data_IF_208610325554
#
_entry.id   IF_208610325554
#
_cell.length_a   1.000
_cell.length_b   1.000
_cell.length_c   1.000
_cell.angle_alpha   90.00
_cell.angle_beta   90.00
_cell.angle_gamma   90.00
#
_symmetry.space_group_name_H-M   'P 1'
#
loop_
_entity.id
_entity.type
_entity.pdbx_description
1 polymer ?
#
# COMPACT_ATOMS: atom_id res chain seq x y z
N UNK A 1 -63.43 6.64 23.22
CA UNK A 1 -62.08 5.59 23.32
C UNK A 1 -62.26 5.31 21.99
N UNK A 2 -60.95 4.34 21.67
CA UNK A 2 -60.16 3.57 20.48
C UNK A 2 -59.78 4.40 19.16
N UNK A 3 -58.79 4.90 19.44
CA UNK A 3 -57.55 5.19 18.25
C UNK A 3 -57.10 4.26 18.15
N UNK A 4 -56.91 3.47 16.73
CA UNK A 4 -56.08 2.61 16.73
C UNK A 4 -54.82 3.34 16.20
N UNK A 5 -53.56 3.25 16.82
CA UNK A 5 -52.36 3.60 16.85
C UNK A 5 -51.67 2.51 15.28
N UNK A 6 -51.65 2.87 14.05
CA UNK A 6 -51.42 1.96 13.32
C UNK A 6 -49.57 2.08 13.65
N UNK A 7 -49.44 0.87 13.92
CA UNK A 7 -47.98 1.03 14.62
C UNK A 7 -47.17 0.13 13.05
N UNK A 8 -46.84 1.32 12.24
CA UNK A 8 -45.82 1.05 11.15
C UNK A 8 -44.44 0.49 11.23
N UNK A 9 -44.30 -0.65 11.68
CA UNK A 9 -42.48 -1.06 11.70
C UNK A 9 -41.73 -0.70 10.01
N UNK A 10 -41.27 0.14 10.13
CA UNK A 10 -40.63 0.68 8.71
C UNK A 10 -39.29 -0.51 8.77
N UNK A 11 -39.41 -1.75 8.57
CA UNK A 11 -37.89 -2.12 8.26
C UNK A 11 -37.35 -1.63 6.93
N UNK A 12 -36.20 -1.10 7.56
CA UNK A 12 -35.61 -0.72 5.96
C UNK A 12 -35.20 -2.21 5.10
N UNK A 13 -35.95 -1.91 3.76
CA UNK A 13 -35.79 -2.88 2.99
C UNK A 13 -34.35 -2.86 2.77
N UNK A 14 -33.43 -4.13 3.03
CA UNK A 14 -31.89 -3.87 2.43
C UNK A 14 -32.33 -4.00 0.71
N UNK A 15 -31.95 -2.92 0.03
CA UNK A 15 -32.05 -2.49 -1.42
C UNK A 15 -32.10 -4.18 -2.15
N UNK A 16 -32.57 -4.95 -2.65
CA UNK A 16 -31.91 -6.03 -3.33
C UNK A 16 -31.09 -5.74 -4.45
N UNK A 17 -30.91 -4.61 -4.88
CA UNK A 17 -29.90 -4.39 -5.73
C UNK A 17 -28.21 -4.62 -4.96
N UNK A 18 -28.35 -4.90 -3.86
CA UNK A 18 -26.95 -4.87 -3.06
C UNK A 18 -26.27 -6.29 -3.50
N UNK A 19 -26.58 -7.10 -3.23
CA UNK A 19 -26.28 -9.19 -3.34
C UNK A 19 -25.50 -8.60 -4.71
N UNK A 20 -26.26 -8.40 -6.25
CA UNK A 20 -25.60 -8.50 -6.98
C UNK A 20 -24.52 -6.74 -7.15
N UNK A 21 -24.30 -6.21 -6.78
CA UNK A 21 -23.36 -5.52 -6.32
C UNK A 21 -22.05 -5.90 -6.14
N UNK A 22 -22.20 -6.43 -4.79
CA UNK A 22 -21.47 -7.44 -4.14
C UNK A 22 -20.68 -8.76 -5.17
N UNK A 23 -21.69 -9.04 -5.31
CA UNK A 23 -21.38 -10.43 -6.63
C UNK A 23 -20.22 -9.89 -7.57
N UNK A 24 -20.60 -8.76 -8.09
CA UNK A 24 -19.93 -8.22 -9.25
C UNK A 24 -18.61 -7.67 -9.11
N UNK A 25 -18.70 -6.73 -7.92
CA UNK A 25 -17.25 -6.55 -7.04
C UNK A 25 -16.42 -7.70 -6.49
N UNK A 26 -17.23 -8.86 -5.86
CA UNK A 26 -16.11 -9.68 -5.91
C UNK A 26 -15.64 -10.71 -7.27
N UNK A 27 -16.60 -10.58 -8.52
CA UNK A 27 -16.07 -11.30 -9.47
C UNK A 27 -15.20 -10.55 -10.25
N UNK A 28 -15.15 -9.03 -9.54
CA UNK A 28 -14.43 -8.12 -10.61
C UNK A 28 -13.20 -8.11 -10.06
N UNK A 29 -12.98 -8.41 -8.36
CA UNK A 29 -11.46 -8.60 -7.78
C UNK A 29 -10.86 -9.86 -8.15
N UNK A 30 -11.22 -11.22 -8.13
CA UNK A 30 -11.09 -12.42 -8.60
C UNK A 30 -10.44 -12.03 -9.66
N UNK A 31 -10.96 -11.84 -10.95
CA UNK A 31 -9.87 -11.42 -12.14
C UNK A 31 -9.21 -10.78 -12.19
N UNK A 32 -9.23 -9.28 -10.96
CA UNK A 32 -7.99 -8.70 -10.85
C UNK A 32 -6.84 -9.62 -10.45
N UNK A 33 -7.04 -9.90 -9.60
CA UNK A 33 -6.47 -10.88 -8.94
C UNK A 33 -5.45 -11.97 -9.80
N UNK A 34 -6.55 -13.03 -10.95
CA UNK A 34 -6.22 -13.41 -11.76
C UNK A 34 -5.30 -12.78 -12.76
N UNK A 35 -5.37 -11.69 -13.12
CA UNK A 35 -4.50 -10.92 -14.03
C UNK A 35 -3.04 -10.75 -13.09
N UNK A 36 -3.11 -10.16 -11.76
CA UNK A 36 -1.97 -10.45 -11.08
C UNK A 36 -0.84 -10.92 -11.12
N UNK A 37 -1.54 -12.77 -11.17
CA UNK A 37 -0.85 -13.91 -11.31
C UNK A 37 0.02 -14.19 -12.55
N UNK A 38 -0.61 -13.38 -13.64
CA UNK A 38 -0.06 -13.35 -15.27
C UNK A 38 1.44 -12.45 -15.26
N UNK A 39 2.29 -13.26 -15.51
CA UNK A 39 3.61 -12.49 -15.85
C UNK A 39 3.68 -10.88 -17.40
N UNK A 40 3.66 -9.95 -16.47
CA UNK A 40 3.67 -9.07 -17.76
C UNK A 40 2.35 -8.72 -17.91
N UNK A 41 1.19 -9.28 -17.28
CA UNK A 41 -0.16 -8.54 -17.36
C UNK A 41 -0.45 -7.01 -16.65
N UNK A 42 -0.75 -6.24 -17.38
CA UNK A 42 -1.35 -4.92 -17.19
C UNK A 42 -2.79 -4.94 -16.76
N UNK A 43 -3.83 -5.98 -17.18
CA UNK A 43 -4.87 -5.95 -17.31
C UNK A 43 -6.22 -5.90 -15.90
N UNK A 44 -5.06 -6.39 -14.68
CA UNK A 44 -5.44 -5.61 -13.41
C UNK A 44 -5.84 -4.83 -13.11
N UNK A 45 -5.32 -3.51 -14.07
CA UNK A 45 -5.28 -2.42 -13.74
C UNK A 45 -7.20 -1.98 -14.12
N UNK A 46 -7.36 -2.68 -15.21
CA UNK A 46 -9.16 -2.14 -16.31
C UNK A 46 -9.96 -2.65 -15.20
N UNK A 47 -9.37 -4.07 -14.49
CA UNK A 47 -10.62 -5.03 -13.10
C UNK A 47 -10.57 -3.58 -11.84
N UNK A 48 -9.31 -3.46 -11.44
CA UNK A 48 -9.39 -2.26 -10.26
C UNK A 48 -10.28 -1.54 -10.45
N UNK A 49 -10.13 -0.33 -11.45
CA UNK A 49 -10.77 0.18 -12.12
C UNK A 49 -12.24 -0.02 -12.15
N UNK A 50 -12.76 -0.89 -12.77
CA UNK A 50 -14.10 -1.12 -13.01
C UNK A 50 -14.46 -1.70 -11.50
N UNK A 51 -13.86 -2.26 -10.33
CA UNK A 51 -14.37 -1.96 -9.13
C UNK A 51 -14.74 -0.79 -8.45
N UNK A 52 -13.84 -0.06 -8.93
CA UNK A 52 -13.74 1.50 -8.25
C UNK A 52 -15.22 1.84 -8.91
N UNK A 53 -15.10 2.06 -9.83
CA UNK A 53 -16.56 2.29 -10.37
C UNK A 53 -17.89 1.78 -10.21
N UNK A 54 -18.24 0.38 -9.51
CA UNK A 54 -19.15 -0.59 -9.23
C UNK A 54 -18.98 0.77 -7.43
N UNK A 55 -18.47 0.41 -6.75
CA UNK A 55 -17.81 1.22 -5.79
C UNK A 55 -19.16 2.05 -5.87
N UNK A 56 -18.46 3.28 -6.47
CA UNK A 56 -19.05 4.44 -7.02
C UNK A 56 -20.56 4.94 -7.42
N UNK A 57 -20.92 3.69 -8.24
CA UNK A 57 -22.38 3.62 -9.15
C UNK A 57 -22.87 3.38 -7.94
N UNK A 58 -23.03 2.44 -7.23
CA UNK A 58 -23.47 1.63 -5.62
C UNK A 58 -23.80 2.39 -4.82
N UNK A 59 -22.16 3.44 -4.14
CA UNK A 59 -22.62 4.27 -2.85
C UNK A 59 -21.75 2.82 -1.83
N UNK A 60 -21.45 2.00 -2.22
CA UNK A 60 -20.52 1.04 -1.13
C UNK A 60 -19.94 1.39 -0.09
N UNK A 61 -19.15 2.93 -0.79
CA UNK A 61 -18.34 3.26 0.86
C UNK A 61 -19.39 4.31 1.54
N UNK A 62 -20.46 4.90 1.35
CA UNK A 62 -21.35 5.25 2.61
C UNK A 62 -22.29 3.92 3.07
N UNK A 63 -22.15 3.12 2.63
CA UNK A 63 -22.77 1.96 3.28
C UNK A 63 -21.87 1.27 4.20
N UNK A 64 -20.76 1.23 4.10
CA UNK A 64 -19.60 0.73 4.48
C UNK A 64 -19.68 0.72 6.36
N UNK A 65 -20.49 1.91 6.16
CA UNK A 65 -20.02 2.22 7.82
C UNK A 65 -21.59 1.99 8.62
N UNK A 66 -22.63 1.85 7.76
CA UNK A 66 -23.57 1.20 8.66
C UNK A 66 -23.76 -0.45 8.60
N UNK A 67 -23.20 -0.85 7.56
CA UNK A 67 -23.68 -2.62 7.05
C UNK A 67 -22.40 -3.44 8.58
N UNK A 68 -23.31 -4.48 8.23
CA UNK A 68 -22.97 -5.60 9.11
C UNK A 68 -22.24 -6.45 8.49
N UNK A 69 -22.52 -6.10 7.05
CA UNK A 69 -22.40 -7.44 5.73
C UNK A 69 -20.18 -7.53 6.14
N UNK A 70 -19.58 -8.53 6.30
CA UNK A 70 -18.02 -8.93 6.60
C UNK A 70 -17.96 -8.67 5.05
N UNK A 71 -18.22 -9.33 4.24
CA UNK A 71 -17.57 -9.80 2.98
C UNK A 71 -17.72 -8.48 2.34
N UNK A 72 -18.89 -7.60 2.39
CA UNK A 72 -18.25 -6.37 1.50
C UNK A 72 -16.93 -5.49 2.61
N UNK A 73 -17.18 -5.30 3.78
CA UNK A 73 -16.14 -4.65 4.50
C UNK A 73 -14.45 -5.10 4.19
N UNK A 74 -14.38 -6.46 3.65
CA UNK A 74 -13.49 -6.90 3.68
C UNK A 74 -12.93 -6.88 1.91
N UNK A 75 -14.17 -7.12 0.87
CA UNK A 75 -13.79 -6.49 -0.31
C UNK A 75 -13.69 -4.88 -0.49
N UNK A 76 -14.48 -3.94 -0.13
CA UNK A 76 -13.92 -2.74 0.09
C UNK A 76 -12.31 -2.54 0.53
N UNK A 77 -12.14 -3.12 1.48
CA UNK A 77 -10.49 -2.93 1.87
C UNK A 77 -9.96 -3.31 0.98
N UNK A 78 -9.92 -4.61 0.71
CA UNK A 78 -8.72 -5.01 -0.26
C UNK A 78 -8.81 -4.28 -1.59
N UNK A 79 -9.53 -4.05 -1.84
CA UNK A 79 -9.86 -2.92 -3.04
C UNK A 79 -9.04 -1.74 -3.04
N UNK A 80 -9.22 -1.34 -1.56
CA UNK A 80 -8.66 0.15 -1.28
C UNK A 80 -6.88 0.28 -1.00
N UNK A 81 -6.89 -1.37 -0.32
CA UNK A 81 -5.18 -0.94 -0.20
C UNK A 81 -4.62 -1.86 -1.49
N UNK A 82 -5.31 -2.40 -2.07
CA UNK A 82 -4.45 -2.27 -3.66
C UNK A 82 -4.65 -0.89 -4.41
N UNK A 83 -5.44 -0.23 -4.42
CA UNK A 83 -5.35 1.12 -4.43
C UNK A 83 -3.96 1.75 -4.09
N UNK A 84 -4.30 1.94 -2.95
CA UNK A 84 -3.15 2.73 -2.35
C UNK A 84 -1.88 2.11 -2.44
N UNK A 85 -2.02 0.78 -3.01
CA UNK A 85 -0.12 0.12 -2.81
C UNK A 85 0.20 0.69 -4.15
N UNK A 86 -0.56 0.42 -4.98
CA UNK A 86 -0.17 1.08 -6.61
C UNK A 86 -0.12 2.43 -6.99
N UNK A 87 -1.08 3.05 -6.17
CA UNK A 87 -0.71 4.65 -6.19
C UNK A 87 0.51 5.39 -5.87
N UNK A 88 1.31 4.33 -5.29
CA UNK A 88 2.52 4.79 -4.68
C UNK A 88 3.85 4.39 -5.87
N UNK A 89 3.32 3.81 -6.68
CA UNK A 89 4.44 3.51 -7.77
C UNK A 89 3.84 3.92 -9.40
N UNK A 90 2.78 3.75 -9.68
CA UNK A 90 1.82 4.40 -10.37
C UNK A 90 1.67 5.88 -10.95
N UNK A 91 2.19 6.43 -11.85
CA UNK A 91 2.54 8.09 -11.90
C UNK A 91 1.75 8.39 -13.38
N UNK A 92 0.51 7.31 -14.11
CA UNK A 92 -0.19 7.79 -14.92
C UNK A 92 -1.40 8.52 -14.56
N UNK A 93 -2.03 10.20 -15.49
CA UNK A 93 -2.59 10.92 -14.70
C UNK A 93 -3.89 10.39 -14.93
N UNK A 94 -4.08 8.70 -15.60
CA UNK A 94 -5.48 8.17 -15.85
C UNK A 94 -6.19 7.50 -13.89
N UNK A 95 -5.03 7.55 -13.33
CA UNK A 95 -5.25 6.76 -11.72
C UNK A 95 -5.72 7.72 -10.69
N UNK A 96 -5.24 9.21 -11.08
CA UNK A 96 -6.12 10.34 -10.55
C UNK A 96 -7.34 10.93 -10.61
N UNK A 97 -8.19 11.14 -9.67
CA UNK A 97 -8.46 11.06 -8.53
C UNK A 97 -8.52 10.30 -7.48
N UNK A 98 -7.75 9.11 -6.65
CA UNK A 98 -7.79 8.57 -5.19
C UNK A 98 -9.32 9.78 -4.49
N UNK A 99 -10.21 9.66 -4.74
CA UNK A 99 -11.40 9.75 -4.00
C UNK A 99 -10.94 10.45 -2.91
N UNK A 100 -11.26 11.03 -2.15
CA UNK A 100 -10.90 11.81 -0.85
C UNK A 100 -12.23 11.48 0.09
N UNK A 101 -12.90 10.63 -0.24
CA UNK A 101 -13.86 10.16 0.66
C UNK A 101 -13.72 8.94 1.30
N UNK A 102 -12.83 8.42 1.57
CA UNK A 102 -13.02 6.81 2.15
C UNK A 102 -11.68 6.27 3.01
N UNK A 103 -10.58 7.35 3.36
CA UNK A 103 -9.51 7.28 4.28
C UNK A 103 -9.68 7.11 5.41
N UNK A 104 -10.82 8.03 6.09
CA UNK A 104 -11.14 7.75 7.29
C UNK A 104 -11.39 6.23 7.78
N UNK A 105 -11.70 5.38 7.02
CA UNK A 105 -12.59 4.50 7.17
C UNK A 105 -12.12 2.84 7.18
N UNK A 106 -10.78 2.67 6.53
CA UNK A 106 -9.81 1.72 6.23
C UNK A 106 -8.90 1.09 8.09
N UNK A 107 -8.89 2.22 8.79
CA UNK A 107 -8.37 2.06 9.95
C UNK A 107 -9.07 1.38 11.15
N UNK A 108 -10.61 1.04 10.96
CA UNK A 108 -11.07 0.80 12.35
C UNK A 108 -11.04 -1.06 12.13
N UNK A 109 -11.51 -1.78 10.81
CA UNK A 109 -11.52 -2.69 10.33
C UNK A 109 -10.24 -3.98 10.47
N UNK A 110 -9.13 -3.34 10.00
CA UNK A 110 -8.16 -4.30 9.67
C UNK A 110 -7.39 -4.70 10.91
N UNK A 111 -7.12 -3.00 11.74
CA UNK A 111 -5.99 -3.15 12.64
C UNK A 111 -4.76 -2.89 12.23
N UNK A 112 -4.67 -2.56 10.61
CA UNK A 112 -3.43 -2.55 10.02
C UNK A 112 -3.42 -0.91 9.12
N UNK A 113 -2.05 0.01 10.27
CA UNK A 113 -2.28 1.20 9.65
C UNK A 113 -1.47 1.56 9.24
N UNK A 114 -0.53 1.13 8.76
CA UNK A 114 0.55 1.36 7.58
C UNK A 114 -0.31 1.88 6.64
N UNK A 115 -1.24 0.83 5.45
CA UNK A 115 -1.47 1.78 4.34
C UNK A 115 -2.39 2.86 4.41
N UNK A 116 -3.21 3.49 5.55
CA UNK A 116 -3.30 4.95 5.46
C UNK A 116 -2.65 5.56 5.17
N UNK A 117 -1.09 5.28 6.15
CA UNK A 117 0.07 5.82 6.25
C UNK A 117 0.57 6.25 4.97
N UNK A 118 0.75 5.47 4.23
CA UNK A 118 1.35 5.24 3.22
C UNK A 118 0.32 6.16 2.46
N UNK A 119 -0.96 5.88 2.05
CA UNK A 119 -1.87 6.96 1.26
C UNK A 119 -1.59 8.29 1.44
N UNK A 120 -1.58 8.49 3.04
CA UNK A 120 -1.20 10.28 2.73
C UNK A 120 0.01 10.52 2.74
N UNK A 121 1.33 10.01 2.56
CA UNK A 121 2.49 10.43 2.09
C UNK A 121 2.23 10.52 0.54
N UNK A 122 2.06 9.38 -0.15
CA UNK A 122 1.41 9.68 -1.60
C UNK A 122 0.93 10.41 -1.77
N UNK A 123 -0.42 10.98 -1.41
CA UNK A 123 -0.91 12.07 -1.59
C UNK A 123 -0.82 13.01 -1.32
N UNK A 124 -0.15 13.56 -0.22
CA UNK A 124 0.78 15.13 -0.06
C UNK A 124 1.76 15.09 -0.76
N UNK A 125 2.63 14.24 -1.56
CA UNK A 125 3.64 14.35 -2.26
C UNK A 125 3.38 14.42 -3.61
N UNK A 126 2.21 13.86 -4.60
CA UNK A 126 1.51 14.27 -5.61
C UNK A 126 0.88 15.84 -5.49
N UNK A 127 0.28 16.11 -4.27
CA UNK A 127 0.24 17.58 -4.41
C UNK A 127 1.11 18.27 -4.35
N UNK A 128 2.20 18.13 -3.87
CA UNK A 128 3.54 19.05 -3.96
C UNK A 128 4.14 19.40 -5.12
N UNK A 129 4.28 17.75 -5.37
CA UNK A 129 4.64 17.80 -7.25
C UNK A 129 4.09 18.82 -7.76
N UNK A 130 3.02 18.44 -8.24
CA UNK A 130 1.89 19.75 -8.97
C UNK A 130 2.06 20.88 -8.35
N UNK A 131 2.61 21.38 -6.96
CA UNK A 131 2.61 22.59 -6.11
C UNK A 131 4.03 23.19 -6.94
N UNK A 132 4.94 22.19 -6.79
CA UNK A 132 6.58 22.58 -7.70
C UNK A 132 6.28 23.01 -9.23
N UNK A 133 5.61 22.41 -9.74
CA UNK A 133 5.58 22.56 -11.18
C UNK A 133 4.68 24.21 -11.72
N UNK A 134 3.45 24.63 -10.50
CA UNK A 134 2.93 25.60 -11.00
C UNK A 134 3.95 26.99 -10.07
N UNK A 135 4.80 26.67 -9.31
CA UNK A 135 4.98 27.99 -8.45
C UNK A 135 6.41 27.49 -8.01
N UNK A 136 6.97 26.62 -8.45
CA UNK A 136 8.48 26.66 -8.33
C UNK A 136 9.33 25.90 -6.89
N UNK A 137 8.37 26.61 -5.70
CA UNK A 137 8.77 26.44 -4.48
C UNK A 137 7.76 25.81 -3.69
N UNK A 138 8.83 24.74 -2.70
CA UNK A 138 7.82 24.01 -2.03
C UNK A 138 8.24 24.97 -0.33
N UNK A 139 7.46 24.82 0.70
CA UNK A 139 7.60 24.84 1.96
C UNK A 139 8.10 23.64 2.52
N UNK A 140 8.79 23.77 3.41
CA UNK A 140 9.62 22.55 4.18
C UNK A 140 8.84 21.73 4.81
N UNK A 141 8.58 20.39 4.80
CA UNK A 141 7.87 19.43 5.58
C UNK A 141 8.59 19.42 6.95
N UNK A 142 7.81 19.52 8.26
CA UNK A 142 8.49 18.89 9.52
C UNK A 142 8.10 17.56 9.33
N UNK A 143 9.61 16.77 9.32
CA UNK A 143 10.01 15.70 9.50
C UNK A 143 9.49 14.85 10.85
N UNK A 144 9.64 15.50 11.71
CA UNK A 144 8.83 15.40 13.23
C UNK A 144 7.54 14.50 13.33
N UNK A 145 6.44 15.46 12.50
CA UNK A 145 5.18 14.74 11.88
C UNK A 145 4.93 13.45 11.76
N UNK A 146 5.86 13.03 10.58
CA UNK A 146 5.71 12.34 9.78
C UNK A 146 6.38 10.76 10.71
N UNK A 147 7.11 11.11 11.77
CA UNK A 147 7.74 10.17 12.53
C UNK A 147 6.63 10.00 13.63
N UNK A 148 6.07 11.27 14.15
CA UNK A 148 4.48 10.61 15.05
C UNK A 148 3.67 9.66 14.57
N UNK A 149 3.35 9.95 13.07
CA UNK A 149 2.54 9.47 12.58
C UNK A 149 2.82 7.64 12.24
N UNK A 150 3.91 7.59 11.63
CA UNK A 150 5.04 5.85 11.74
C UNK A 150 4.63 5.46 13.48
N UNK A 151 4.88 5.82 14.17
CA UNK A 151 4.69 5.49 15.90
C UNK A 151 3.99 4.97 15.79
N UNK A 152 2.20 6.41 15.56
CA UNK A 152 0.83 5.95 16.02
C UNK A 152 0.84 4.51 15.25
N UNK A 153 0.97 4.49 13.80
CA UNK A 153 0.67 3.82 12.92
C UNK A 153 1.28 2.18 13.96
N UNK A 154 2.35 2.53 14.02
CA UNK A 154 3.39 0.88 14.63
C UNK A 154 2.23 0.38 16.03
N UNK A 155 2.02 1.79 17.05
CA UNK A 155 1.39 1.21 18.27
C UNK A 155 -0.27 1.13 17.92
N UNK A 156 -0.71 1.56 16.91
CA UNK A 156 -1.95 0.51 16.47
C UNK A 156 -2.16 -0.43 16.18
N UNK A 157 -1.28 -1.17 15.18
CA UNK A 157 -0.86 -2.50 14.52
C UNK A 157 -0.64 -3.19 15.41
N UNK A 158 0.09 -3.14 16.25
CA UNK A 158 0.12 -3.63 17.54
C UNK A 158 -0.73 -3.80 18.26
N UNK A 159 -1.39 -3.28 18.61
CA UNK A 159 -2.83 -3.22 19.42
C UNK A 159 -3.97 -3.92 19.05
N UNK A 160 -3.53 -4.05 17.73
CA UNK A 160 -4.80 -5.33 17.17
C UNK A 160 -5.07 -6.81 17.93
N UNK A 161 -6.33 -6.57 18.42
CA UNK A 161 -6.95 -7.95 19.08
C UNK A 161 -6.42 -9.11 18.94
N UNK A 162 -6.71 -9.07 17.10
CA UNK A 162 -6.57 -10.03 16.77
C UNK A 162 -4.89 -11.05 16.87
N UNK A 163 -4.07 -10.13 16.85
CA UNK A 163 -2.94 -10.63 16.93
C UNK A 163 -2.35 -10.88 18.57
N UNK A 164 -3.31 -10.29 19.37
CA UNK A 164 -2.80 -10.72 20.97
C UNK A 164 -3.90 -12.11 20.97
N UNK A 165 -4.41 -12.70 19.86
CA UNK A 165 -5.31 -14.21 20.20
C UNK A 165 -4.49 -15.23 21.05
N UNK A 166 -4.91 -15.77 21.81
CA UNK A 166 -4.11 -16.91 22.34
C UNK A 166 -4.03 -17.80 21.36
N UNK A 167 -4.71 -18.07 20.44
CA UNK A 167 -4.67 -19.41 19.52
C UNK A 167 -3.52 -19.28 18.62
N UNK A 168 -2.64 -18.21 18.38
CA UNK A 168 -1.66 -17.98 17.73
C UNK A 168 -0.66 -18.55 18.34
N UNK A 169 0.57 -19.53 17.31
CA UNK A 169 1.86 -19.79 17.56
C UNK A 169 3.03 -18.39 17.91
N UNK A 170 3.97 -18.80 19.01
CA UNK A 170 4.93 -17.68 19.01
C UNK A 170 5.89 -17.58 18.10
N UNK A 171 6.15 -18.13 17.33
CA UNK A 171 6.53 -17.82 15.97
C UNK A 171 5.69 -16.55 15.25
N UNK A 172 4.81 -17.15 14.76
CA UNK A 172 3.57 -16.19 13.89
C UNK A 172 3.31 -15.02 14.48
N UNK A 173 3.53 -14.87 15.65
CA UNK A 173 3.60 -13.49 16.94
C UNK A 173 4.92 -12.64 16.06
N UNK A 174 6.10 -13.19 17.08
CA UNK A 174 7.33 -12.92 16.35
C UNK A 174 7.67 -12.76 14.85
N UNK A 175 7.49 -13.43 13.96
CA UNK A 175 7.09 -13.19 12.73
C UNK A 175 6.31 -11.83 12.21
N UNK A 176 5.07 -11.69 12.86
CA UNK A 176 4.13 -10.43 12.79
C UNK A 176 4.78 -9.22 13.49
N UNK A 177 5.42 -9.11 14.39
CA UNK A 177 6.38 -8.34 15.40
C UNK A 177 7.50 -7.59 14.31
N UNK A 178 8.04 -8.41 13.52
CA UNK A 178 8.96 -8.15 12.56
C UNK A 178 8.43 -7.18 11.44
N UNK A 179 7.79 -7.69 10.57
CA UNK A 179 6.64 -7.80 9.76
C UNK A 179 6.55 -5.94 9.95
N UNK A 180 5.84 -5.62 11.32
CA UNK A 180 5.51 -4.87 11.52
C UNK A 180 6.31 -3.62 11.87
N UNK A 181 7.45 -4.12 12.30
CA UNK A 181 8.62 -3.12 12.48
C UNK A 181 9.47 -2.81 10.89
N UNK A 182 9.18 -3.96 9.74
CA UNK A 182 9.82 -3.50 8.52
C UNK A 182 8.49 -2.49 7.91
N UNK A 183 7.71 -2.48 8.32
CA UNK A 183 6.36 -2.00 7.95
C UNK A 183 6.63 -0.03 8.19
N UNK A 184 6.92 -0.09 10.00
CA UNK A 184 7.65 1.13 10.16
C UNK A 184 8.76 1.98 9.62
N UNK A 185 9.82 0.96 9.54
CA UNK A 185 10.98 1.44 8.62
C UNK A 185 10.65 1.98 7.35
N UNK A 186 10.15 0.96 6.51
CA UNK A 186 9.75 0.88 5.32
C UNK A 186 9.34 2.49 4.68
N UNK A 187 8.02 2.52 5.81
CA UNK A 187 7.21 3.80 5.42
C UNK A 187 8.07 5.21 5.79
N UNK A 188 8.39 4.93 6.61
CA UNK A 188 9.38 6.22 7.51
C UNK A 188 10.22 6.80 6.37
N UNK A 189 11.00 5.96 5.83
CA UNK A 189 12.46 6.04 4.77
C UNK A 189 11.01 6.34 3.48
N UNK A 190 10.13 6.41 3.15
CA UNK A 190 10.00 6.03 2.05
C UNK A 190 8.74 7.93 2.63
N UNK A 191 8.51 8.15 3.75
CA UNK A 191 8.56 9.64 4.14
C UNK A 191 9.53 10.48 3.36
N UNK A 192 10.70 10.44 4.37
CA UNK A 192 12.19 10.62 3.61
C UNK A 192 12.28 10.76 2.33
N UNK A 193 11.72 10.26 1.52
CA UNK A 193 12.10 9.95 0.11
C UNK A 193 11.08 10.79 -0.49
N UNK A 194 9.96 11.22 -0.10
CA UNK A 194 9.04 12.08 -0.62
C UNK A 194 8.83 13.17 -0.03
N UNK A 195 9.85 13.63 0.82
CA UNK A 195 9.27 15.17 1.28
C UNK A 195 10.61 15.63 1.82
N UNK A 196 11.82 14.87 2.47
CA UNK A 196 12.79 15.75 3.09
C UNK A 196 13.73 16.12 2.02
N UNK A 197 15.05 16.75 2.56
CA UNK A 197 16.19 17.27 1.51
C UNK A 197 17.11 16.54 1.32
N UNK A 198 18.09 16.18 0.38
CA UNK A 198 19.05 15.90 0.10
C UNK A 198 19.98 15.06 1.84
N UNK A 199 20.12 16.37 2.19
CA UNK A 199 21.13 16.49 3.70
C UNK A 199 20.06 16.00 4.76
N UNK A 200 18.84 16.04 4.77
CA UNK A 200 17.83 15.65 5.85
C UNK A 200 17.98 13.28 5.51
N UNK A 201 17.64 13.71 4.56
CA UNK A 201 17.82 12.15 3.79
C UNK A 201 19.57 11.43 4.57
N UNK A 202 20.37 11.94 4.00
CA UNK A 202 21.81 11.54 4.07
C UNK A 202 21.95 11.37 5.77
N UNK A 203 21.45 12.38 6.87
CA UNK A 203 21.74 11.96 7.92
C UNK A 203 20.79 11.05 8.82
N UNK A 204 19.28 10.61 8.56
CA UNK A 204 18.67 10.08 9.04
C UNK A 204 18.29 8.62 8.20
N UNK A 205 18.67 8.54 7.13
CA UNK A 205 18.34 7.20 6.46
C UNK A 205 19.16 5.76 6.77
N UNK A 206 20.40 6.24 7.00
CA UNK A 206 21.43 5.22 7.55
C UNK A 206 20.81 4.04 8.32
N UNK A 207 20.60 4.98 9.57
CA UNK A 207 19.90 3.51 10.67
C UNK A 207 18.63 3.03 10.21
N UNK A 208 17.86 3.97 9.29
CA UNK A 208 16.63 3.04 9.29
C UNK A 208 16.79 2.01 8.36
N UNK A 209 17.59 2.41 7.16
CA UNK A 209 17.70 1.03 6.35
C UNK A 209 18.40 -0.49 7.00
N UNK A 210 19.66 0.02 7.56
CA UNK A 210 19.51 -1.28 8.29
C UNK A 210 18.68 -1.90 9.32
N UNK A 211 18.17 -0.72 9.76
CA UNK A 211 17.03 -1.23 11.39
C UNK A 211 15.93 -2.35 9.70
N UNK A 212 15.80 -1.72 8.38
CA UNK A 212 14.52 -2.46 7.37
C UNK A 212 15.48 -3.91 7.31
N UNK A 213 16.65 -3.42 6.81
CA UNK A 213 17.21 -4.69 6.37
C UNK A 213 17.67 -5.67 6.79
N UNK A 214 18.02 -5.65 8.50
CA UNK A 214 17.99 -6.71 9.62
C UNK A 214 16.57 -7.37 10.13
N UNK A 215 15.24 -6.54 9.74
CA UNK A 215 14.11 -7.36 10.25
C UNK A 215 13.73 -7.72 8.66
N UNK A 216 13.60 -7.61 7.64
CA UNK A 216 13.55 -8.30 6.71
C UNK A 216 14.13 -9.81 6.44
N UNK A 217 15.70 -9.77 6.85
CA UNK A 217 16.36 -10.84 6.85
C UNK A 217 15.72 -12.07 7.72
N UNK A 218 15.09 -11.06 9.26
CA UNK A 218 14.78 -12.24 9.77
C UNK A 218 13.37 -12.79 9.55
N UNK A 219 12.39 -11.72 8.76
CA UNK A 219 11.05 -12.14 8.40
C UNK A 219 11.16 -13.32 7.49
N UNK A 220 12.27 -12.98 6.69
CA UNK A 220 12.08 -14.07 5.56
C UNK A 220 12.89 -15.62 5.98
N UNK A 221 13.85 -15.62 7.02
CA UNK A 221 14.46 -17.05 7.98
C UNK A 221 13.39 -17.60 8.82
N UNK A 222 12.15 -16.94 9.06
CA UNK A 222 11.07 -17.69 9.45
C UNK A 222 10.65 -19.06 9.06
N UNK A 223 10.01 -19.10 9.79
CA UNK A 223 9.46 -20.70 9.74
C UNK A 223 8.09 -20.62 8.70
N UNK A 224 7.40 -19.28 8.93
CA UNK A 224 6.53 -19.06 8.43
C UNK A 224 6.76 -18.57 7.03
N UNK A 225 6.15 -19.19 6.13
CA UNK A 225 6.32 -18.17 4.23
C UNK A 225 5.29 -17.47 4.26
N UNK A 226 4.20 -17.87 5.11
CA UNK A 226 2.65 -17.00 5.05
C UNK A 226 2.58 -15.40 5.00
N UNK A 227 3.98 -15.08 5.30
CA UNK A 227 3.78 -13.55 5.20
C UNK A 227 4.66 -12.73 3.86
N UNK A 228 5.47 -13.67 3.32
CA UNK A 228 5.80 -13.53 2.17
C UNK A 228 5.40 -12.41 1.03
N UNK A 229 4.18 -12.45 1.08
CA UNK A 229 3.52 -11.67 0.13
C UNK A 229 2.88 -9.94 0.64
N UNK A 230 3.41 -9.94 1.87
CA UNK A 230 3.16 -8.59 2.70
C UNK A 230 4.93 -7.84 2.53
N UNK A 231 5.91 -8.71 2.01
CA UNK A 231 6.98 -8.10 1.91
C UNK A 231 7.19 -7.54 0.70
N UNK A 232 6.75 -7.09 -0.41
CA UNK A 232 7.55 -6.54 -1.89
C UNK A 232 7.51 -5.02 -1.17
N UNK A 233 6.54 -4.25 -0.68
CA UNK A 233 6.79 -2.70 -0.86
C UNK A 233 7.91 -2.57 0.36
N UNK A 234 8.39 -3.22 1.59
CA UNK A 234 9.44 -3.19 2.06
C UNK A 234 10.40 -3.33 1.45
N UNK A 235 10.67 -4.57 1.02
CA UNK A 235 11.99 -4.92 -0.48
C UNK A 235 12.12 -3.94 -1.50
N UNK A 236 11.06 -3.30 -1.85
CA UNK A 236 10.97 -2.36 -2.56
C UNK A 236 11.82 -1.09 -2.14
N UNK A 237 11.36 -0.64 -1.01
CA UNK A 237 11.62 0.83 -0.36
C UNK A 237 13.16 0.50 -0.04
N UNK A 238 13.24 -0.84 0.60
CA UNK A 238 14.59 -1.11 0.98
C UNK A 238 15.91 -1.30 -0.56
N UNK A 239 15.13 -1.75 -1.53
CA UNK A 239 16.31 -1.74 -2.72
C UNK A 239 17.02 -0.58 -3.02
N UNK A 240 15.51 0.42 -3.22
CA UNK A 240 15.86 2.07 -3.92
C UNK A 240 16.91 2.73 -3.18
N UNK A 241 17.52 2.31 -1.69
CA UNK A 241 17.73 2.72 -0.92
C UNK A 241 19.56 1.96 -0.91
N UNK A 242 19.40 1.00 -1.14
CA UNK A 242 20.82 -0.09 -1.82
C UNK A 242 21.99 0.52 -2.83
N UNK A 243 22.55 1.23 -1.96
CA UNK A 243 24.14 1.36 -2.86
C UNK A 243 25.19 -0.04 -2.85
N UNK A 244 25.41 0.00 -2.06
CA UNK A 244 26.54 -1.46 -1.75
C UNK A 244 25.99 -2.81 -2.76
N UNK A 245 26.52 -3.10 -3.74
CA UNK A 245 26.63 -4.67 -4.66
C UNK A 245 25.77 -5.43 -3.76
N UNK A 246 26.21 -5.85 -2.63
CA UNK A 246 26.24 -7.33 -1.57
C UNK A 246 24.55 -6.77 -0.98
N UNK A 247 24.22 -5.75 -0.89
CA UNK A 247 23.49 -5.04 -0.61
C UNK A 247 22.00 -4.79 -1.73
N UNK A 248 22.38 -4.94 -2.79
CA UNK A 248 21.32 -4.90 -3.93
C UNK A 248 21.24 -6.69 -5.04
N UNK A 249 21.98 -7.27 -4.73
CA UNK A 249 22.44 -8.70 -4.68
C UNK A 249 20.88 -9.31 -3.50
N UNK A 250 21.66 -9.19 -2.13
CA UNK A 250 20.87 -9.53 -1.26
C UNK A 250 19.12 -9.53 -1.75
N UNK A 251 18.77 -8.12 -1.79
CA UNK A 251 17.48 -7.48 -2.20
C UNK A 251 16.86 -8.04 -3.17
N UNK A 252 17.47 -8.54 -4.47
CA UNK A 252 16.87 -9.13 -5.71
C UNK A 252 16.89 -10.32 -5.30
N UNK A 253 17.62 -11.23 -4.65
CA UNK A 253 17.35 -12.60 -4.21
C UNK A 253 16.05 -12.84 -3.47
N UNK A 254 15.85 -12.24 -2.08
CA UNK A 254 14.44 -11.97 -1.76
C UNK A 254 13.21 -11.77 -2.21
N UNK A 255 13.23 -10.98 -3.55
CA UNK A 255 12.21 -10.37 -4.40
C UNK A 255 12.02 -11.55 -5.13
N UNK A 256 12.94 -12.40 -5.62
CA UNK A 256 12.82 -13.56 -6.74
C UNK A 256 12.40 -14.50 -6.13
N UNK A 257 12.60 -14.72 -4.94
CA UNK A 257 12.12 -15.71 -3.86
C UNK A 257 10.70 -15.13 -3.75
N UNK A 258 10.30 -14.39 -3.09
CA UNK A 258 8.99 -13.85 -3.00
C UNK A 258 8.06 -13.77 -4.02
N UNK A 259 8.49 -13.43 -5.25
CA UNK A 259 7.87 -13.93 -6.70
C UNK A 259 7.79 -15.62 -6.42
N UNK A 260 8.23 -16.28 -6.73
CA UNK A 260 8.14 -17.20 -6.31
C UNK A 260 7.76 -17.97 -6.06
N UNK A 261 7.47 -17.86 -4.64
CA UNK A 261 6.55 -18.73 -3.65
C UNK A 261 5.17 -17.89 -3.88
N UNK A 262 5.12 -16.82 -3.55
CA UNK A 262 3.39 -16.44 -4.39
C UNK A 262 2.67 -16.12 -5.10
N UNK A 263 3.64 -16.14 -6.09
CA UNK A 263 3.46 -16.16 -7.76
C UNK A 263 2.54 -14.73 -8.43
N UNK A 264 3.16 -13.73 -7.04
CA UNK A 264 2.15 -12.26 -7.55
C UNK A 264 3.34 -11.42 -8.53
N UNK A 265 3.06 -12.23 -9.55
CA UNK A 265 4.15 -11.63 -10.25
C UNK A 265 3.96 -10.09 -11.25
N UNK A 266 3.09 -9.39 -10.96
CA UNK A 266 2.68 -7.96 -11.07
C UNK A 266 3.72 -7.74 -10.16
N UNK A 267 4.39 -7.91 -9.40
CA UNK A 267 5.49 -6.97 -8.78
C UNK A 267 6.76 -7.22 -9.37
N UNK A 268 6.98 -8.20 -10.11
CA UNK A 268 8.35 -8.01 -11.41
C UNK A 268 8.79 -6.73 -11.78
N UNK A 269 7.76 -6.01 -12.46
CA UNK A 269 8.44 -4.82 -13.41
C UNK A 269 9.09 -3.97 -12.41
N UNK A 270 8.40 -3.72 -10.83
CA UNK A 270 9.17 -3.57 -9.41
C UNK A 270 10.73 -3.95 -9.38
N UNK A 271 11.09 -4.96 -9.62
CA UNK A 271 12.52 -5.75 -9.94
C UNK A 271 13.25 -5.08 -10.79
N UNK A 272 12.55 -5.35 -12.14
CA UNK A 272 13.09 -4.56 -13.40
C UNK A 272 13.39 -3.40 -13.11
N UNK A 273 12.51 -2.37 -12.75
CA UNK A 273 12.95 -1.12 -12.10
C UNK A 273 14.26 -0.67 -11.07
N UNK A 274 14.38 -1.71 -9.66
CA UNK A 274 15.54 -1.76 -9.48
C UNK A 274 16.43 -2.02 -9.91
N UNK A 275 16.76 -3.15 -10.84
CA UNK A 275 17.86 -3.43 -11.79
C UNK A 275 17.97 -2.56 -12.87
N UNK A 276 17.13 -1.69 -12.95
CA UNK A 276 17.87 -0.57 -14.13
C UNK A 276 18.48 0.49 -13.47
N UNK A 277 17.70 1.07 -12.27
CA UNK A 277 18.24 1.85 -10.99
C UNK A 277 19.87 1.67 -11.09
N UNK A 278 19.98 -0.09 -10.52
CA UNK A 278 21.43 -0.06 -9.86
C UNK A 278 22.46 -0.24 -11.10
N UNK A 279 22.56 -0.59 -12.38
CA UNK A 279 23.15 -0.22 -13.84
C UNK A 279 23.27 0.96 -13.63
N UNK A 280 22.73 1.88 -13.17
CA UNK A 280 22.61 3.09 -14.11
C UNK A 280 22.78 4.36 -12.47
N UNK A 281 23.59 4.05 -11.86
CA UNK A 281 23.32 5.22 -10.34
C UNK A 281 23.56 6.96 -10.84
N UNK A 282 23.96 7.13 -11.99
CA UNK A 282 23.75 8.26 -12.49
C UNK A 282 22.36 8.74 -12.57
N UNK A 283 21.49 7.96 -12.40
CA UNK A 283 20.04 8.53 -13.00
C UNK A 283 19.64 9.26 -11.99
N UNK A 284 19.79 8.14 -10.68
CA UNK A 284 19.26 8.60 -9.23
C UNK A 284 20.37 10.42 -8.68
N UNK A 285 21.14 10.97 -9.69
CA UNK A 285 21.65 12.28 -9.89
C UNK A 285 21.30 13.25 -10.55
N UNK A 286 20.65 12.66 -11.70
CA UNK A 286 20.12 13.85 -12.89
C UNK A 286 18.35 13.96 -11.75
N UNK A 287 17.85 12.90 -11.09
CA UNK A 287 16.49 12.47 -10.52
C UNK A 287 16.52 13.37 -8.72
N UNK A 288 16.20 14.01 -8.28
CA UNK A 288 16.01 14.33 -7.16
C UNK A 288 15.99 13.45 -6.15
N UNK A 289 14.85 12.23 -6.56
CA UNK A 289 14.67 11.14 -6.07
C UNK A 289 14.10 9.96 -6.92
N UNK A 290 13.72 8.49 -6.40
CA UNK A 290 13.31 7.83 -7.24
C UNK A 290 12.22 7.18 -7.59
N UNK A 291 11.42 8.80 -7.11
CA UNK A 291 9.51 8.93 -7.25
C UNK A 291 9.97 9.86 -8.54
N UNK A 292 10.78 10.92 -8.90
CA UNK A 292 11.26 11.28 -10.15
C UNK A 292 11.12 10.86 -11.04
N UNK A 293 12.12 10.00 -11.14
CA UNK A 293 13.04 9.14 -11.70
C UNK A 293 11.94 8.13 -12.40
N UNK A 294 11.11 7.54 -11.43
CA UNK A 294 9.35 6.74 -11.94
C UNK A 294 8.72 7.29 -12.91
N UNK A 295 8.30 8.66 -12.24
CA UNK A 295 7.57 9.54 -12.89
C UNK A 295 8.25 9.89 -14.14
N UNK A 296 9.20 10.23 -14.54
CA UNK A 296 9.86 10.15 -15.96
C UNK A 296 10.14 8.87 -16.78
N UNK A 297 10.03 7.84 -16.30
CA UNK A 297 10.31 6.86 -16.71
C UNK A 297 8.95 6.20 -17.28
N UNK A 298 7.64 6.16 -16.59
CA UNK A 298 6.49 5.72 -17.27
C UNK A 298 6.45 5.59 -18.71
N UNK A 299 6.69 6.42 -19.14
CA UNK A 299 6.88 6.13 -20.97
C UNK A 299 7.69 5.13 -21.51
N UNK A 300 9.35 4.70 -20.74
CA UNK A 300 10.16 3.64 -21.18
C UNK A 300 9.31 2.59 -20.63
N UNK A 301 9.26 2.39 -18.74
CA UNK A 301 9.12 1.36 -18.68
C UNK A 301 7.95 0.93 -17.49
N UNK A 302 6.88 1.41 -18.21
CA UNK A 302 5.44 1.36 -17.68
C UNK A 302 5.31 1.70 -16.20
N UNK A 303 3.79 1.80 -15.74
CA UNK A 303 3.58 1.79 -14.66
C UNK A 303 3.68 0.39 -13.52
N UNK A 304 3.96 0.54 -13.12
CA UNK A 304 4.70 -1.12 -12.21
C UNK A 304 3.66 -0.52 -10.57
N UNK A 305 3.88 -2.29 -10.24
CA UNK A 305 3.30 -1.99 -8.87
C UNK A 305 4.00 -2.62 -7.66
N UNK A 306 4.17 -2.18 -6.16
CA UNK A 306 4.70 -2.72 -5.51
C UNK A 306 3.26 -3.26 -4.42
N UNK A 307 2.86 -4.63 -4.37
CA UNK A 307 1.81 -5.23 -3.56
C UNK A 307 2.26 -6.00 -2.90
#
# INVERSE_FOLDING_TARGET
MDSEVRSGKSTVAESTDTIPAIEILASMLALCYTEVFVPGSHNWKIHLRACRKIINIYQLDARQSTSTDSVLKFLLKDINDMEILTGTTAFDNELLPFSSGSSQYSNTVSGWAFTSLIHKITTLERKRHLTKLANGALCPVNMSVWHRHAEEAHRRTMACPRLRSASQSQALRECFHALTRVYYYATLIYSYQAFATAGERFSSLGTLIDGLLKDVKYTIAGSTHDLSHDLFFPLFIAGVETTFREQQIFVEKLFVESLSKTGIWCNYPALQFLRSLWSNPEHLLRHESWIDLARAAVSTTGSFVVF
#
